data_IF_787739911820
#
_entry.id   IF_787739911820
#
_cell.length_a   1.000
_cell.length_b   1.000
_cell.length_c   1.000
_cell.angle_alpha   90.00
_cell.angle_beta   90.00
_cell.angle_gamma   90.00
#
_symmetry.space_group_name_H-M   'P 1'
#
loop_
_entity.id
_entity.type
_entity.pdbx_description
1 polymer ?
#
# COMPACT_ATOMS: atom_id res chain seq x y z
N UNK A 1 14.47 31.50 -17.90
CA UNK A 1 14.24 30.97 -16.37
C UNK A 1 14.85 29.92 -15.90
N UNK A 2 15.79 29.57 -15.01
CA UNK A 2 16.13 27.70 -15.15
C UNK A 2 15.10 26.99 -14.43
N UNK A 3 14.81 26.30 -14.89
CA UNK A 3 13.89 25.62 -14.29
C UNK A 3 14.25 24.42 -13.50
N UNK A 4 15.27 24.12 -13.02
CA UNK A 4 16.32 23.19 -12.37
C UNK A 4 15.83 23.90 -10.89
N UNK A 5 15.50 24.56 -10.46
CA UNK A 5 15.50 25.32 -9.00
C UNK A 5 14.85 25.91 -8.33
N UNK A 6 13.00 24.52 -9.16
CA UNK A 6 12.05 24.71 -8.58
C UNK A 6 12.03 23.83 -7.41
N UNK A 7 12.30 22.39 -7.56
CA UNK A 7 12.69 21.27 -6.44
C UNK A 7 13.30 21.22 -5.87
N UNK A 8 13.33 21.03 -4.01
CA UNK A 8 13.87 21.02 -3.26
C UNK A 8 14.38 19.34 -2.57
N UNK A 9 15.46 18.57 -2.74
CA UNK A 9 16.91 19.82 -3.44
C UNK A 9 16.89 19.78 -4.67
N UNK A 10 17.43 20.36 -5.64
CA UNK A 10 17.44 20.96 -7.10
C UNK A 10 17.83 19.46 -8.04
N UNK A 11 17.59 19.55 -8.71
CA UNK A 11 17.42 18.09 -9.77
C UNK A 11 19.32 18.08 -10.06
N UNK A 12 19.51 18.77 -10.52
CA UNK A 12 21.06 19.04 -11.10
C UNK A 12 21.77 18.11 -9.63
N UNK A 13 21.78 19.15 -8.54
CA UNK A 13 22.34 18.76 -7.16
C UNK A 13 22.02 17.18 -6.92
N UNK A 14 21.07 16.10 -7.32
CA UNK A 14 21.24 14.77 -6.77
C UNK A 14 21.81 14.18 -7.39
N UNK A 15 22.21 13.05 -6.52
CA UNK A 15 23.16 11.62 -7.25
C UNK A 15 22.11 10.72 -8.02
N UNK A 16 23.27 10.35 -9.11
CA UNK A 16 22.93 9.48 -10.48
C UNK A 16 21.65 8.38 -10.24
N UNK A 17 22.22 7.96 -9.03
CA UNK A 17 20.98 7.09 -8.42
C UNK A 17 19.53 7.78 -8.19
N UNK A 18 19.31 8.64 -7.40
CA UNK A 18 18.02 9.38 -7.02
C UNK A 18 17.06 10.14 -8.52
N UNK A 19 18.14 10.63 -9.14
CA UNK A 19 17.80 10.78 -10.97
C UNK A 19 17.65 10.07 -11.43
N UNK A 20 17.61 8.33 -11.76
CA UNK A 20 17.43 7.14 -11.90
C UNK A 20 15.76 6.77 -11.44
N UNK A 21 15.28 6.97 -10.36
CA UNK A 21 14.77 6.55 -9.44
C UNK A 21 13.46 7.49 -9.79
N UNK A 22 13.56 8.61 -9.89
CA UNK A 22 13.06 9.52 -10.54
C UNK A 22 12.41 9.60 -11.86
N UNK A 23 13.20 9.18 -12.78
CA UNK A 23 12.93 8.68 -13.95
C UNK A 23 12.32 7.80 -14.39
N UNK A 24 12.61 6.50 -13.75
CA UNK A 24 12.31 5.59 -13.53
C UNK A 24 10.68 5.30 -13.06
N UNK A 25 10.12 6.10 -11.95
CA UNK A 25 9.02 6.01 -11.38
C UNK A 25 8.09 7.25 -11.61
N UNK A 26 7.87 7.35 -13.14
CA UNK A 26 6.91 9.01 -13.71
C UNK A 26 5.83 8.77 -13.13
N UNK A 27 4.70 7.56 -12.09
CA UNK A 27 3.92 7.43 -11.30
C UNK A 27 3.84 8.20 -10.41
N UNK A 28 4.99 8.73 -9.29
CA UNK A 28 5.37 9.06 -8.20
C UNK A 28 5.81 9.97 -7.86
N UNK A 29 6.00 10.92 -9.22
CA UNK A 29 6.90 12.10 -9.11
C UNK A 29 5.88 13.32 -10.32
N UNK A 30 5.88 14.60 -10.02
CA UNK A 30 5.65 15.56 -11.06
C UNK A 30 6.01 15.19 -12.24
N UNK A 31 5.15 15.49 -13.57
CA UNK A 31 6.01 15.07 -15.21
C UNK A 31 6.99 15.87 -15.21
N UNK A 32 6.71 17.25 -14.69
CA UNK A 32 8.38 18.15 -14.68
C UNK A 32 9.57 17.90 -13.88
N UNK A 33 9.58 16.92 -13.01
CA UNK A 33 10.59 16.44 -12.16
C UNK A 33 11.12 15.28 -13.03
N UNK A 34 10.02 14.50 -13.24
CA UNK A 34 10.35 13.54 -14.37
C UNK A 34 11.14 14.21 -15.72
N UNK A 35 10.70 14.92 -15.86
CA UNK A 35 11.41 15.36 -17.38
C UNK A 35 12.86 16.17 -17.31
N UNK A 36 12.76 16.45 -15.84
CA UNK A 36 14.02 17.39 -15.77
C UNK A 36 15.49 16.33 -15.14
N UNK A 37 14.54 15.52 -14.64
CA UNK A 37 15.86 14.13 -14.72
C UNK A 37 16.27 13.67 -15.75
N UNK A 38 14.89 12.91 -16.86
CA UNK A 38 15.51 12.19 -17.68
C UNK A 38 16.57 13.53 -18.49
N UNK A 39 16.60 14.72 -18.32
CA UNK A 39 17.26 15.35 -18.95
C UNK A 39 19.00 15.99 -18.34
N UNK A 40 19.20 15.58 -17.07
CA UNK A 40 20.22 15.66 -16.26
C UNK A 40 20.75 14.15 -16.04
N UNK A 41 19.99 13.07 -16.54
CA UNK A 41 20.59 11.84 -16.73
C UNK A 41 21.28 11.64 -18.27
N UNK A 42 20.73 12.55 -19.43
CA UNK A 42 21.69 12.67 -20.47
C UNK A 42 22.37 13.59 -20.39
N UNK A 43 22.31 14.55 -19.98
CA UNK A 43 23.75 15.40 -19.89
C UNK A 43 24.75 14.39 -19.03
N UNK A 44 24.43 13.74 -18.20
CA UNK A 44 25.46 12.66 -17.73
C UNK A 44 25.78 11.49 -18.35
N UNK A 45 25.64 11.56 -19.62
CA UNK A 45 25.60 10.63 -20.49
C UNK A 45 25.44 8.97 -20.23
N UNK A 46 24.14 9.04 -19.52
CA UNK A 46 23.55 7.90 -18.96
C UNK A 46 22.97 7.43 -19.70
N UNK A 47 23.55 5.54 -20.29
CA UNK A 47 22.58 5.01 -21.30
C UNK A 47 21.18 5.22 -21.07
N UNK A 48 20.00 5.11 -22.23
CA UNK A 48 19.12 5.38 -21.88
C UNK A 48 18.28 3.73 -21.34
N UNK A 49 19.22 2.39 -21.66
CA UNK A 49 19.02 1.24 -21.23
C UNK A 49 18.83 1.17 -19.48
N UNK A 50 20.11 2.24 -19.17
CA UNK A 50 19.92 2.07 -17.51
C UNK A 50 18.44 2.62 -17.15
N UNK A 51 17.77 3.80 -17.44
CA UNK A 51 16.93 4.45 -17.47
C UNK A 51 15.46 3.69 -17.59
N UNK A 52 15.62 2.83 -18.53
CA UNK A 52 14.58 1.51 -18.89
C UNK A 52 14.80 0.34 -17.62
N UNK A 53 15.77 -0.30 -17.15
CA UNK A 53 16.01 -0.75 -16.15
C UNK A 53 15.63 -0.51 -14.76
N UNK A 54 16.34 1.06 -14.23
CA UNK A 54 15.63 1.63 -13.31
C UNK A 54 13.82 1.33 -13.23
N UNK A 55 12.96 2.05 -13.72
CA UNK A 55 11.65 1.68 -14.35
C UNK A 55 11.14 0.09 -14.52
N UNK A 56 11.56 -0.31 -14.96
CA UNK A 56 11.58 -2.24 -15.16
C UNK A 56 11.67 -2.31 -13.23
N UNK A 57 12.28 -1.92 -12.64
CA UNK A 57 12.91 -2.59 -11.18
C UNK A 57 12.06 -1.86 -10.04
N UNK A 58 11.81 -0.52 -10.56
CA UNK A 58 11.10 0.61 -9.93
C UNK A 58 9.57 -0.89 -9.42
N UNK A 59 8.74 -0.95 -11.05
CA UNK A 59 7.63 -1.72 -11.45
C UNK A 59 7.76 -2.81 -10.98
N UNK A 60 8.55 -3.55 -10.75
CA UNK A 60 8.80 -4.97 -9.68
C UNK A 60 9.00 -4.77 -8.55
N UNK A 61 9.46 -3.72 -7.89
CA UNK A 61 9.72 -3.72 -6.22
C UNK A 61 7.93 -3.28 -6.22
N UNK A 62 7.31 -2.42 -6.59
CA UNK A 62 5.80 -2.09 -6.62
C UNK A 62 5.01 -3.36 -6.23
N UNK A 63 5.24 -4.12 -7.50
CA UNK A 63 4.35 -5.56 -7.34
C UNK A 63 4.74 -6.38 -6.64
N UNK A 64 5.95 -6.50 -5.76
CA UNK A 64 6.17 -7.15 -4.53
C UNK A 64 5.70 -6.81 -3.44
N UNK A 65 5.69 -5.40 -3.15
CA UNK A 65 5.11 -4.79 -2.21
C UNK A 65 3.73 -4.24 -1.88
N UNK A 66 2.85 -4.97 -3.29
CA UNK A 66 1.55 -4.72 -3.12
C UNK A 66 0.91 -6.20 -2.46
N UNK A 67 2.22 -6.89 -3.52
CA UNK A 67 1.71 -8.73 -3.07
C UNK A 67 1.94 -9.10 -2.03
N UNK A 68 3.09 -8.29 -1.09
CA UNK A 68 2.99 -8.58 0.56
C UNK A 68 2.00 -7.84 1.13
N UNK A 69 1.29 -6.36 0.72
CA UNK A 69 0.51 -5.85 1.52
C UNK A 69 -0.88 -6.84 1.06
N UNK A 70 -1.44 -7.07 -0.08
CA UNK A 70 -2.28 -8.03 -0.29
C UNK A 70 -2.27 -9.36 1.14
N UNK A 71 -1.30 -9.76 1.30
CA UNK A 71 -1.20 -11.04 1.46
C UNK A 71 -0.97 -10.81 3.01
N UNK A 72 -0.38 -9.53 3.75
CA UNK A 72 -0.77 -9.37 5.19
C UNK A 72 -2.04 -10.08 5.69
N UNK A 73 -1.76 -10.91 7.06
CA UNK A 73 -2.89 -10.97 8.45
C UNK A 73 -2.85 -10.01 9.32
N UNK A 74 -3.46 -10.35 9.97
CA UNK A 74 -3.62 -9.28 11.16
C UNK A 74 -2.80 -10.28 11.87
N UNK A 75 -1.98 -9.65 12.89
CA UNK A 75 -1.16 -10.23 13.96
C UNK A 75 -1.49 -10.36 15.50
N UNK A 76 -1.07 -11.08 16.04
CA UNK A 76 -2.18 -11.48 17.19
C UNK A 76 -1.13 -10.65 18.44
N UNK A 77 -0.72 -9.42 18.38
CA UNK A 77 0.60 -9.62 19.51
C UNK A 77 -0.38 -8.07 20.44
N UNK A 78 -1.24 -7.96 19.78
CA UNK A 78 -2.16 -7.16 20.75
C UNK A 78 -3.84 -7.62 20.71
N UNK A 79 -3.78 -8.76 21.15
CA UNK A 79 -5.51 -8.94 20.78
C UNK A 79 -6.61 -8.24 20.96
N UNK A 80 -6.60 -7.18 21.67
CA UNK A 80 -7.79 -6.11 22.18
C UNK A 80 -7.90 -5.78 21.01
N UNK A 81 -6.78 -4.68 21.04
CA UNK A 81 -6.69 -3.75 19.83
C UNK A 81 -7.24 -4.01 18.37
N UNK A 82 -6.43 -5.64 18.47
CA UNK A 82 -6.86 -6.44 16.84
C UNK A 82 -8.04 -6.42 16.85
N UNK A 83 -8.79 -7.08 17.69
CA UNK A 83 -10.47 -7.50 17.79
C UNK A 83 -11.26 -6.14 17.78
N UNK A 84 -10.79 -4.72 18.33
CA UNK A 84 -11.37 -3.51 18.00
C UNK A 84 -11.37 -3.04 16.33
N UNK A 85 -10.19 -3.73 15.96
CA UNK A 85 -9.60 -3.24 14.82
C UNK A 85 -10.30 -4.05 13.74
N UNK A 86 -10.89 -5.10 13.82
CA UNK A 86 -11.55 -6.25 12.92
C UNK A 86 -13.11 -5.72 13.58
N UNK A 87 -13.64 -5.64 14.37
CA UNK A 87 -14.59 -4.89 14.35
C UNK A 87 -15.09 -3.49 13.62
N UNK A 88 -14.65 -2.90 14.21
CA UNK A 88 -14.87 -1.82 13.52
C UNK A 88 -13.99 -0.97 12.28
N UNK A 89 -12.80 -1.38 11.68
CA UNK A 89 -12.16 -0.86 10.77
C UNK A 89 -12.94 -0.85 9.34
N UNK A 90 -13.01 0.38 8.78
CA UNK A 90 -12.98 0.85 7.35
C UNK A 90 -13.08 -0.65 6.27
N UNK A 91 -13.05 -1.36 5.18
CA UNK A 91 -13.08 -1.98 4.45
C UNK A 91 -11.96 -1.80 4.00
N UNK A 92 -10.39 -2.51 4.64
CA UNK A 92 -9.22 -3.08 4.73
C UNK A 92 -9.12 -3.21 2.21
N UNK A 93 -10.01 -3.58 2.17
CA UNK A 93 -9.98 -3.89 0.43
C UNK A 93 -9.76 -3.05 0.16
N UNK A 94 -10.36 -1.71 0.08
CA UNK A 94 -9.62 -0.25 -0.71
C UNK A 94 -8.23 -0.04 -0.01
N UNK A 95 -7.78 -0.10 0.69
CA UNK A 95 -6.30 -0.31 0.99
C UNK A 95 -5.39 -1.45 0.15
N UNK A 96 -6.06 -2.18 -0.50
CA UNK A 96 -5.41 -3.16 -1.15
C UNK A 96 -4.45 -4.06 -0.13
N UNK A 97 -5.32 -4.26 1.31
CA UNK A 97 -5.10 -5.69 2.41
C UNK A 97 -6.12 -6.36 2.19
N UNK A 98 -5.75 -7.16 0.90
CA UNK A 98 -7.02 -8.90 0.48
C UNK A 98 -7.07 -9.76 1.34
N UNK A 99 -6.15 -10.18 1.96
CA UNK A 99 -6.21 -10.82 3.19
C UNK A 99 -6.70 -10.55 4.79
N UNK A 100 -6.76 -9.33 5.29
CA UNK A 100 -7.30 -8.93 6.34
C UNK A 100 -8.33 -8.74 5.91
N UNK A 101 -8.70 -8.22 4.59
CA UNK A 101 -10.55 -7.82 4.79
C UNK A 101 -11.17 -9.38 4.60
N UNK A 102 -10.57 -10.32 4.08
CA UNK A 102 -11.01 -11.76 3.73
C UNK A 102 -11.49 -11.92 5.15
N UNK A 103 -10.39 -12.09 6.27
CA UNK A 103 -10.16 -12.44 7.51
C UNK A 103 -11.80 -11.57 8.33
N UNK A 104 -11.42 -10.17 8.20
CA UNK A 104 -12.52 -9.93 9.02
C UNK A 104 -13.82 -9.66 8.77
N UNK A 105 -14.11 -10.10 7.01
CA UNK A 105 -15.47 -10.58 7.00
C UNK A 105 -15.91 -12.22 7.29
N UNK A 106 -15.16 -12.78 7.87
CA UNK A 106 -15.37 -14.07 7.60
C UNK A 106 -15.78 -14.35 9.50
N UNK A 107 -14.67 -13.49 10.64
CA UNK A 107 -15.12 -13.28 11.79
C UNK A 107 -15.95 -12.04 12.56
N UNK A 108 -16.32 -11.48 11.19
CA UNK A 108 -18.01 -10.62 12.07
C UNK A 108 -19.30 -11.71 11.50
N UNK A 109 -19.19 -12.23 10.67
CA UNK A 109 -20.19 -13.43 10.11
C UNK A 109 -20.23 -14.36 11.53
N UNK A 110 -19.29 -15.00 11.69
CA UNK A 110 -18.82 -15.47 13.06
C UNK A 110 -19.67 -15.01 14.41
N UNK A 111 -19.44 -13.52 14.58
CA UNK A 111 -19.81 -13.24 16.03
C UNK A 111 -21.75 -12.47 15.42
N UNK A 112 -21.72 -12.36 14.26
CA UNK A 112 -23.18 -12.03 14.23
C UNK A 112 -24.21 -13.63 14.31
N UNK A 113 -23.29 -14.68 13.68
CA UNK A 113 -24.21 -16.11 13.86
C UNK A 113 -23.88 -16.32 15.17
N UNK A 114 -23.11 -16.35 16.14
CA UNK A 114 -23.34 -16.64 17.63
C UNK A 114 -23.86 -15.51 18.52
N UNK A 115 -23.92 -14.48 18.08
CA UNK A 115 -25.31 -13.62 18.74
C UNK A 115 -26.64 -14.41 18.61
N UNK A 116 -26.82 -14.78 17.65
CA UNK A 116 -28.45 -15.45 17.01
C UNK A 116 -28.48 -16.75 17.92
N UNK A 117 -27.61 -17.03 17.95
CA UNK A 117 -27.56 -18.33 18.60
C UNK A 117 -27.84 -18.21 19.72
N UNK A 118 -26.80 -17.49 20.58
CA UNK A 118 -27.12 -17.15 21.83
C UNK A 118 -28.41 -16.25 22.25
N UNK A 119 -29.48 -15.35 21.40
CA UNK A 119 -29.84 -14.98 21.27
C UNK A 119 -31.18 -15.96 21.43
N UNK A 120 -31.16 -16.96 20.58
CA UNK A 120 -32.40 -18.41 20.33
C UNK A 120 -32.54 -19.07 21.73
N UNK A 121 -31.13 -19.70 22.34
CA UNK A 121 -30.82 -19.98 23.65
C UNK A 121 -31.70 -19.18 24.84
N UNK A 122 -31.65 -18.10 24.76
CA UNK A 122 -32.28 -17.08 26.04
C UNK A 122 -33.66 -17.26 25.76
N UNK A 123 -34.05 -17.19 24.58
CA UNK A 123 -35.84 -17.46 24.41
C UNK A 123 -35.93 -18.45 24.41
N UNK A 124 -35.43 -19.78 24.38
CA UNK A 124 -35.91 -20.97 24.31
C UNK A 124 -35.81 -21.47 25.90
N UNK A 125 -35.26 -20.82 27.06
CA UNK A 125 -34.60 -20.84 27.91
C UNK A 125 -35.95 -20.20 29.05
N UNK A 126 -36.32 -18.96 28.81
CA UNK A 126 -37.24 -18.40 29.05
C UNK A 126 -38.74 -19.14 29.10
N UNK A 127 -38.89 -19.45 27.52
CA UNK A 127 -40.44 -20.23 27.28
C UNK A 127 -40.34 -21.35 27.79
N UNK A 128 -39.67 -22.16 28.86
CA UNK A 128 -39.38 -23.08 29.18
C UNK A 128 -39.41 -23.10 31.05
N UNK A 129 -39.71 -22.17 30.87
CA UNK A 129 -39.11 -22.02 32.38
C UNK A 129 -41.10 -21.15 32.92
#
# INVERSE_FOLDING_TARGET
>A
MDTLDTFEPKINSRPTEELLEIAGSPEKWEPEAVALAQQELTNRNIKPVKIEMAGYLAKKRQRIEDYKKANEGYTFHKPIVTLFIMLFAWEHKKDGYYRKARQQKRFRLFILVSIIIYLTYIIVKATLL
#
